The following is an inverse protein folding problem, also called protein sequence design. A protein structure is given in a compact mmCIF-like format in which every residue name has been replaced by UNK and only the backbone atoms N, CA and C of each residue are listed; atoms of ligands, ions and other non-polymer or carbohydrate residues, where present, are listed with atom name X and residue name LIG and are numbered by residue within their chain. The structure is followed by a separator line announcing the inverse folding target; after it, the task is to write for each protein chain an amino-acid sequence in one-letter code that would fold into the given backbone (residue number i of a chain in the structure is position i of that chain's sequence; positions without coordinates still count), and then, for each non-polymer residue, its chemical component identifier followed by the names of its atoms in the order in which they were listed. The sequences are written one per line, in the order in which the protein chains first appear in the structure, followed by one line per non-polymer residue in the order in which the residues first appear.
data_IF_359520677489
#
_entry.id   IF_359520677489
#
_cell.length_a   1.000
_cell.length_b   1.000
_cell.length_c   1.000
_cell.angle_alpha   90.00
_cell.angle_beta   90.00
_cell.angle_gamma   90.00
#
_symmetry.space_group_name_H-M   'P 1'
#
loop_
_entity.id
_entity.type
_entity.pdbx_description
1 polymer ?
#
# COMPACT_ATOMS: atom_id res chain seq x y z
N UNK A 1 15.03 -8.03 23.16
CA UNK A 1 13.56 -8.69 22.41
C UNK A 1 12.92 -7.77 21.57
N UNK A 2 13.13 -8.82 20.68
CA UNK A 2 12.45 -7.77 18.91
C UNK A 2 11.57 -8.34 18.96
N UNK A 3 10.18 -6.81 18.27
CA UNK A 3 8.72 -7.30 18.23
C UNK A 3 8.90 -8.12 17.03
N UNK A 4 8.30 -9.04 16.92
CA UNK A 4 7.22 -9.42 15.54
C UNK A 4 6.55 -8.23 15.08
N UNK A 5 7.00 -7.89 13.96
CA UNK A 5 5.53 -7.62 12.98
C UNK A 5 4.18 -8.58 12.93
N UNK A 6 3.23 -7.84 13.34
CA UNK A 6 2.08 -9.02 13.09
C UNK A 6 1.43 -9.09 11.41
N UNK A 7 1.04 -10.27 11.14
CA UNK A 7 0.22 -9.98 9.76
C UNK A 7 -1.00 -9.75 9.99
N UNK A 8 -1.45 -8.55 9.39
CA UNK A 8 -3.40 -8.57 9.69
C UNK A 8 -4.12 -8.61 8.62
N UNK A 9 -5.18 -8.29 8.63
CA UNK A 9 -5.86 -7.86 7.45
C UNK A 9 -5.92 -6.36 7.14
N UNK A 10 -6.04 -5.81 5.94
CA UNK A 10 -6.06 -4.72 5.96
C UNK A 10 -7.20 -3.91 6.60
N UNK A 11 -8.62 -4.18 7.22
CA UNK A 11 -9.32 -4.14 7.63
C UNK A 11 -9.17 -4.38 9.55
N UNK A 12 -7.86 -4.75 10.04
CA UNK A 12 -7.59 -4.95 11.51
C UNK A 12 -6.44 -4.36 11.33
N UNK A 13 -5.69 -3.21 10.61
CA UNK A 13 -4.71 -2.13 11.23
C UNK A 13 -4.92 -1.32 12.17
N UNK A 14 -4.20 -1.32 12.94
CA UNK A 14 -4.46 -0.43 13.88
C UNK A 14 -3.52 0.88 13.52
N UNK A 15 -4.32 2.19 13.54
CA UNK A 15 -3.57 3.33 13.86
C UNK A 15 -2.56 3.53 14.79
N UNK A 16 -1.23 4.47 13.67
CA UNK A 16 0.24 4.56 13.92
C UNK A 16 0.83 2.76 14.64
N UNK A 17 0.12 1.81 13.95
CA UNK A 17 1.13 0.09 14.20
C UNK A 17 1.45 -0.25 12.87
N UNK A 18 2.57 -0.59 13.03
CA UNK A 18 3.12 -1.25 11.73
C UNK A 18 2.58 -2.67 11.02
N UNK A 19 2.21 -3.06 10.32
CA UNK A 19 2.34 -4.39 10.46
C UNK A 19 2.44 -4.71 8.64
N UNK A 20 2.32 -6.23 9.11
CA UNK A 20 2.59 -6.66 7.40
C UNK A 20 0.90 -7.11 7.17
N UNK A 21 0.83 -6.79 5.72
CA UNK A 21 -0.92 -7.27 5.26
C UNK A 21 -0.26 -7.80 3.45
N UNK A 22 -1.33 -8.55 3.40
CA UNK A 22 -1.24 -8.66 2.15
C UNK A 22 -2.87 -7.95 1.05
N UNK A 23 -2.45 -7.75 -0.06
CA UNK A 23 -3.62 -6.87 -0.57
C UNK A 23 -3.40 -7.02 -2.17
N UNK A 24 -4.66 -6.31 -2.96
CA UNK A 24 -4.84 -6.36 -4.30
C UNK A 24 -4.63 -5.07 -4.78
N UNK A 25 -3.76 -5.03 -5.45
CA UNK A 25 -3.43 -3.27 -6.16
C UNK A 25 -4.73 -3.66 -7.47
N UNK A 26 -5.74 -2.83 -6.76
CA UNK A 26 -6.76 -2.98 -7.47
C UNK A 26 -6.73 -1.84 -8.65
N UNK A 27 -6.15 -0.28 -8.00
CA UNK A 27 -6.40 0.54 -9.21
C UNK A 27 -5.00 1.28 -8.88
N UNK A 28 -4.38 1.82 -10.51
CA UNK A 28 -3.76 2.41 -10.01
C UNK A 28 -3.86 3.78 -11.50
N UNK A 29 -3.68 4.73 -10.79
CA UNK A 29 -3.99 6.19 -11.84
C UNK A 29 -3.01 6.99 -11.91
N UNK A 30 -2.15 7.51 -13.34
CA UNK A 30 -1.54 8.93 -12.84
C UNK A 30 -1.99 9.98 -13.38
N UNK A 31 -1.86 10.98 -12.25
CA UNK A 31 -2.20 12.52 -12.09
C UNK A 31 -1.30 12.98 -11.97
N UNK A 32 -1.89 14.72 -12.34
CA UNK A 32 -1.08 15.57 -12.16
C UNK A 32 -1.41 16.51 -11.13
N UNK A 33 -0.56 17.07 -10.58
CA UNK A 33 -0.65 18.56 -9.69
C UNK A 33 -0.83 19.43 -10.17
N UNK A 34 -1.30 20.51 -9.11
CA UNK A 34 -1.20 21.87 -10.16
C UNK A 34 -0.36 22.61 -10.27
N UNK A 35 1.04 22.26 -9.51
CA UNK A 35 2.15 22.20 -10.47
C UNK A 35 3.01 21.17 -11.39
N UNK A 36 2.47 20.21 -12.05
CA UNK A 36 2.87 19.73 -13.06
C UNK A 36 2.99 18.52 -12.42
N UNK A 37 3.70 18.32 -11.26
CA UNK A 37 4.31 17.07 -11.04
C UNK A 37 3.34 15.73 -11.13
N UNK A 38 3.94 14.92 -11.45
CA UNK A 38 3.03 13.49 -11.11
C UNK A 38 3.11 13.04 -10.21
N UNK A 39 2.12 12.28 -9.70
CA UNK A 39 1.62 11.58 -8.67
C UNK A 39 0.78 10.22 -9.13
N UNK A 40 0.65 9.35 -8.45
CA UNK A 40 0.02 7.96 -8.69
C UNK A 40 -1.17 7.72 -7.66
N UNK A 41 -1.94 7.83 -7.54
CA UNK A 41 -3.42 7.02 -6.84
C UNK A 41 -3.64 5.87 -6.85
N UNK A 42 -3.69 5.14 -5.93
CA UNK A 42 -3.70 3.93 -5.78
C UNK A 42 -4.61 3.19 -4.64
N UNK A 43 -4.76 2.02 -5.30
CA UNK A 43 -6.21 1.42 -4.14
C UNK A 43 -5.60 0.11 -3.87
N UNK A 44 -4.95 -0.10 -2.98
CA UNK A 44 -4.80 -1.72 -2.34
C UNK A 44 -6.00 -2.22 -1.30
N UNK A 45 -6.60 -3.27 -1.27
CA UNK A 45 -7.86 -3.74 -1.20
C UNK A 45 -7.53 -5.52 -0.97
N UNK A 46 -8.41 -5.77 0.12
CA UNK A 46 -8.33 -7.06 0.52
C UNK A 46 -10.01 -7.56 0.74
N UNK A 47 -10.44 -8.71 0.96
CA UNK A 47 -11.86 -8.95 1.01
C UNK A 47 -12.50 -8.43 2.62
N UNK A 48 -11.79 -7.71 2.74
CA UNK A 48 -12.42 -6.46 4.12
C UNK A 48 -12.38 -5.26 4.12
N UNK A 49 -11.10 -4.85 3.64
CA UNK A 49 -11.35 -3.15 3.59
C UNK A 49 -10.39 -2.97 1.51
N UNK A 50 -10.37 -1.64 1.64
CA UNK A 50 -10.10 -1.13 0.50
C UNK A 50 -9.59 0.59 1.50
N UNK A 51 -8.24 0.64 0.68
CA UNK A 51 -7.15 1.94 1.01
C UNK A 51 -7.03 2.32 -0.04
N UNK A 52 -7.36 3.63 -0.39
CA UNK A 52 -6.83 4.79 -1.84
C UNK A 52 -6.06 5.37 -0.84
N UNK A 53 -5.17 5.89 -1.46
CA UNK A 53 -4.69 7.15 -1.43
C UNK A 53 -3.00 7.55 -2.63
N UNK A 54 -2.39 8.65 -2.32
CA UNK A 54 -1.60 9.07 -3.04
C UNK A 54 -0.36 8.53 -3.03
N UNK A 55 0.72 8.09 -4.14
CA UNK A 55 2.26 8.26 -4.13
C UNK A 55 2.57 9.52 -4.79
N UNK A 56 3.32 10.11 -4.21
CA UNK A 56 4.10 11.62 -4.85
C UNK A 56 5.08 11.37 -5.36
N UNK A 57 5.28 12.27 -6.34
CA UNK A 57 6.64 11.93 -7.25
C UNK A 57 8.22 12.15 -6.40
N UNK A 58 7.97 12.53 -5.18
CA UNK A 58 9.60 12.39 -4.70
C UNK A 58 9.01 11.24 -3.47
N UNK A 59 7.84 10.49 -3.08
CA UNK A 59 7.83 9.46 -2.38
C UNK A 59 9.33 8.48 -3.16
N UNK A 60 9.76 7.68 -1.94
CA UNK A 60 10.33 6.39 -2.27
C UNK A 60 9.55 5.51 -3.17
N UNK A 61 8.76 5.38 -3.18
CA UNK A 61 8.16 4.36 -3.92
C UNK A 61 7.69 4.85 -5.45
N UNK A 62 7.82 5.84 -5.68
CA UNK A 62 7.50 6.62 -6.53
C UNK A 62 7.82 5.60 -8.30
N UNK A 63 8.59 6.00 -8.34
CA UNK A 63 9.57 4.72 -9.30
C UNK A 63 9.35 3.47 -9.31
N UNK A 64 9.11 2.97 -8.46
CA UNK A 64 8.64 1.17 -8.37
C UNK A 64 7.01 1.39 -8.54
N UNK A 65 6.23 2.58 -8.37
CA UNK A 65 5.01 2.34 -8.22
C UNK A 65 4.47 2.99 -10.01
N UNK A 66 5.36 3.31 -10.31
CA UNK A 66 5.26 3.71 -11.79
C UNK A 66 5.58 2.70 -12.57
N UNK A 67 6.37 1.86 -12.73
CA UNK A 67 7.23 1.06 -13.29
C UNK A 67 7.37 -0.55 -12.94
N UNK A 68 6.91 -0.69 -11.26
CA UNK A 68 6.66 -2.55 -11.04
C UNK A 68 5.68 -3.21 -10.96
N UNK A 69 4.86 -1.28 -10.58
CA UNK A 69 3.72 -2.39 -9.53
C UNK A 69 2.09 -2.12 -10.40
N UNK A 70 1.91 -3.16 -10.71
CA UNK A 70 0.91 -4.21 -11.83
C UNK A 70 -0.77 -4.06 -10.72
N UNK A 71 -1.30 -3.51 -11.89
CA UNK A 71 -2.94 -3.79 -11.17
C UNK A 71 -3.60 -5.28 -11.46
N UNK A 72 -4.01 -5.73 -10.68
CA UNK A 72 -4.24 -7.37 -10.15
C UNK A 72 -3.82 -8.19 -9.78
N UNK A 73 -2.07 -7.68 -9.24
CA UNK A 73 -1.55 -8.17 -8.65
C UNK A 73 -0.96 -8.09 -6.94
N UNK A 74 -0.89 -9.21 -6.39
CA UNK A 74 -1.16 -9.32 -4.82
C UNK A 74 0.33 -8.98 -4.04
N UNK A 75 -0.10 -8.27 -3.69
CA UNK A 75 1.78 -7.49 -2.88
C UNK A 75 1.22 -7.95 -1.12
N UNK A 76 2.90 -8.20 -0.61
CA UNK A 76 2.79 -8.27 0.58
C UNK A 76 3.23 -6.86 1.09
N UNK A 77 3.29 -5.84 2.05
CA UNK A 77 3.18 -4.75 2.34
C UNK A 77 3.27 -4.70 3.97
N UNK A 78 4.61 -3.56 4.16
CA UNK A 78 4.92 -3.72 5.63
C UNK A 78 4.58 -1.96 5.48
N UNK A 79 3.30 -1.58 6.58
CA UNK A 79 2.85 -0.52 6.58
C UNK A 79 2.29 -0.06 7.54
N UNK A 80 2.30 1.23 7.78
CA UNK A 80 1.49 1.85 9.10
C UNK A 80 -0.23 2.71 8.59
N UNK A 81 -0.69 2.41 9.37
CA UNK A 81 -2.25 3.06 9.21
C UNK A 81 -2.18 4.10 9.45
N UNK A 82 -2.14 5.48 8.43
CA UNK A 82 -2.45 6.78 9.05
C UNK A 82 -3.45 7.13 9.02
N UNK A 83 -4.39 8.31 10.40
CA UNK A 83 -5.25 8.80 9.75
C UNK A 83 -4.90 10.09 9.59
N UNK A 84 -5.53 10.47 8.59
CA UNK A 84 -5.36 11.80 8.02
C UNK A 84 -6.88 12.32 7.26
N UNK A 85 -7.13 13.78 6.91
CA UNK A 85 -8.01 14.97 7.76
C UNK A 85 -8.73 14.17 6.04
N UNK A 86 -8.12 13.59 4.84
CA UNK A 86 -8.98 12.91 3.64
C UNK A 86 -8.91 11.69 4.12
N UNK A 87 -9.33 10.93 5.59
CA UNK A 87 -9.39 9.72 5.83
C UNK A 87 -8.37 9.04 6.04
N UNK A 88 -8.39 7.15 6.23
CA UNK A 88 -7.57 6.68 6.50
C UNK A 88 -6.18 6.15 5.51
N UNK A 89 -4.92 6.41 5.62
CA UNK A 89 -4.21 6.31 4.67
C UNK A 89 -2.99 4.86 4.99
N UNK A 90 -2.03 4.56 3.97
CA UNK A 90 -0.89 3.67 4.49
C UNK A 90 0.09 4.40 3.81
N UNK A 91 1.01 4.56 5.15
CA UNK A 91 2.30 4.64 4.79
C UNK A 91 2.87 3.63 5.31
N UNK A 92 3.80 3.46 2.92
CA UNK A 92 4.07 2.28 2.84
C UNK A 92 5.57 1.92 3.47
N UNK A 93 6.16 0.66 4.05
CA UNK A 93 7.53 0.80 4.47
C UNK A 93 8.14 -0.49 3.63
N UNK A 94 7.58 -1.36 3.58
CA UNK A 94 8.21 -2.31 2.40
C UNK A 94 6.83 -2.55 1.77
N UNK A 95 7.21 -3.30 0.26
CA UNK A 95 6.23 -3.70 -0.35
C UNK A 95 7.21 -4.93 -1.58
N UNK A 96 6.34 -5.78 -1.78
CA UNK A 96 6.92 -6.82 -2.81
C UNK A 96 5.81 -7.25 -3.44
N UNK A 97 6.01 -8.12 -4.56
CA UNK A 97 4.91 -9.05 -4.88
C UNK A 97 5.08 -10.61 -4.81
N UNK A 98 3.73 -10.97 -3.98
CA UNK A 98 3.74 -11.83 -3.25
C UNK A 98 3.93 -13.24 -4.19
N UNK A 99 4.57 -14.39 -4.05
CA UNK A 99 5.15 -15.40 -4.53
C UNK A 99 3.91 -16.58 -4.54
N UNK A 100 3.88 -17.95 -5.04
CA UNK A 100 2.97 -18.65 -4.82
C UNK A 100 3.24 -19.72 -3.49
N UNK A 101 3.85 -19.24 -2.88
CA UNK A 101 3.91 -20.34 -1.67
C UNK A 101 3.43 -18.74 -0.49
N UNK A 102 3.44 -17.76 -0.94
CA UNK A 102 2.13 -16.88 -0.15
C UNK A 102 1.35 -17.03 0.10
N UNK A 103 0.39 -17.33 -0.89
CA UNK A 103 -0.58 -17.44 -1.58
C UNK A 103 -1.82 -19.08 -0.95
N UNK A 104 -0.66 -19.60 -1.12
CA UNK A 104 -0.95 -21.19 -0.42
C UNK A 104 -1.18 -21.80 0.68
N UNK A 105 -1.39 -20.44 1.86
CA UNK A 105 -1.31 -20.78 3.34
C UNK A 105 -2.78 -21.55 4.00
#
# INVERSE_FOLDING_TARGET
MSARIPLRALGELVSDEEADAFALLSHKEELTTRDGKPYWMVTFRDAQAEFTFPIWCDSPWADACREQWVVGAFYKLRAVRRETKYGPQLEIHRIRETVDQDRND
#
